data_IF_496460915190
#
_entry.id   IF_496460915190
#
_cell.length_a   1.000
_cell.length_b   1.000
_cell.length_c   1.000
_cell.angle_alpha   90.00
_cell.angle_beta   90.00
_cell.angle_gamma   90.00
#
_symmetry.space_group_name_H-M   'P 1'
#
loop_
_entity.id
_entity.type
_entity.pdbx_description
1 polymer ?
#
# COMPACT_ATOMS: atom_id res chain seq x y z
N UNK A 1 24.25 -50.12 14.36
CA UNK A 1 24.74 -48.48 14.50
C UNK A 1 25.31 -48.51 12.79
N UNK A 2 26.34 -49.27 12.42
CA UNK A 2 26.86 -49.30 10.98
C UNK A 2 26.20 -48.80 9.96
N UNK A 3 25.18 -49.95 9.77
CA UNK A 3 24.09 -49.49 8.81
C UNK A 3 23.45 -48.40 8.32
N UNK A 4 23.01 -47.80 9.78
CA UNK A 4 22.62 -46.69 9.79
C UNK A 4 23.72 -44.96 9.44
N UNK A 5 24.86 -45.23 9.46
CA UNK A 5 25.89 -44.38 9.26
C UNK A 5 26.08 -44.52 7.87
N UNK A 6 26.03 -45.79 7.06
CA UNK A 6 26.71 -45.91 5.69
C UNK A 6 25.06 -44.98 5.29
N UNK A 7 23.99 -45.60 4.97
CA UNK A 7 22.81 -44.78 4.95
C UNK A 7 22.64 -43.42 4.69
N UNK A 8 23.38 -42.61 5.72
CA UNK A 8 23.44 -41.29 5.97
C UNK A 8 24.79 -40.40 4.96
N UNK A 9 25.73 -41.45 4.65
CA UNK A 9 26.98 -40.96 3.55
C UNK A 9 25.96 -41.21 2.93
N UNK A 10 25.65 -42.00 2.18
CA UNK A 10 25.13 -42.26 0.97
C UNK A 10 23.83 -41.10 0.29
N UNK A 11 23.39 -40.77 1.23
CA UNK A 11 22.20 -39.25 1.44
C UNK A 11 22.62 -38.33 1.06
N UNK A 12 24.12 -38.00 2.12
CA UNK A 12 24.95 -37.12 2.19
C UNK A 12 25.53 -37.03 0.44
N UNK A 13 25.91 -37.84 -0.13
CA UNK A 13 26.79 -38.21 -1.66
C UNK A 13 25.39 -37.62 -2.64
N UNK A 14 24.28 -38.27 -2.63
CA UNK A 14 23.17 -37.78 -3.04
C UNK A 14 23.28 -36.49 -3.11
N UNK A 15 22.87 -35.69 -1.66
CA UNK A 15 22.27 -34.23 -1.64
C UNK A 15 23.56 -33.60 -2.47
N UNK A 16 24.70 -33.97 -2.48
CA UNK A 16 25.88 -33.12 -2.90
C UNK A 16 26.18 -33.04 -3.91
N UNK A 17 25.56 -34.13 -4.80
CA UNK A 17 25.25 -34.32 -6.33
C UNK A 17 24.40 -33.48 -6.74
N UNK A 18 22.99 -33.71 -6.45
CA UNK A 18 21.75 -32.87 -7.05
C UNK A 18 22.27 -31.49 -6.78
N UNK A 19 22.89 -30.99 -5.67
CA UNK A 19 23.30 -29.56 -5.53
C UNK A 19 24.40 -29.13 -6.73
N UNK A 20 24.97 -30.66 -7.07
CA UNK A 20 26.06 -30.02 -8.37
C UNK A 20 24.88 -29.74 -9.73
N UNK A 21 24.18 -30.59 -10.06
CA UNK A 21 23.50 -30.51 -10.79
C UNK A 21 22.58 -29.10 -10.92
N UNK A 22 22.22 -28.87 -10.28
CA UNK A 22 21.13 -27.60 -9.53
C UNK A 22 22.31 -26.41 -9.95
N UNK A 23 23.10 -26.00 -9.88
CA UNK A 23 24.50 -24.96 -9.59
C UNK A 23 24.82 -25.25 -10.85
N UNK A 24 24.88 -26.33 -11.95
CA UNK A 24 24.94 -26.88 -13.33
C UNK A 24 23.66 -26.25 -14.33
N UNK A 25 22.58 -26.24 -13.73
CA UNK A 25 21.35 -25.82 -14.43
C UNK A 25 21.11 -24.48 -14.13
N UNK A 26 21.84 -23.60 -13.15
CA UNK A 26 21.59 -22.12 -13.05
C UNK A 26 23.03 -21.68 -13.73
N UNK A 27 23.77 -22.27 -13.91
CA UNK A 27 24.79 -21.78 -15.08
C UNK A 27 24.18 -22.16 -16.33
N UNK A 28 23.68 -22.82 -16.55
CA UNK A 28 23.07 -23.11 -17.99
C UNK A 28 21.87 -22.57 -18.13
N UNK A 29 21.22 -21.91 -17.67
CA UNK A 29 20.03 -20.83 -17.72
C UNK A 29 21.23 -19.63 -19.15
N UNK A 30 20.00 -19.53 -19.77
CA UNK A 30 20.39 -18.26 -20.99
C UNK A 30 20.43 -17.12 -20.10
N UNK A 31 19.92 -16.96 -19.01
CA UNK A 31 20.35 -15.42 -18.24
C UNK A 31 21.82 -15.45 -18.18
N UNK A 32 22.47 -16.05 -17.57
CA UNK A 32 23.98 -15.90 -17.23
C UNK A 32 24.80 -15.82 -18.34
N UNK A 33 24.34 -16.47 -19.79
CA UNK A 33 24.87 -16.35 -21.17
C UNK A 33 24.31 -14.83 -21.69
N UNK A 34 22.99 -14.20 -21.56
CA UNK A 34 22.48 -13.27 -21.71
C UNK A 34 23.44 -11.95 -20.97
N UNK A 35 23.59 -12.34 -19.51
CA UNK A 35 23.84 -11.61 -18.26
C UNK A 35 25.81 -11.06 -19.03
N UNK A 36 26.49 -12.41 -19.34
CA UNK A 36 27.96 -12.48 -19.87
C UNK A 36 27.93 -11.07 -21.04
N UNK A 37 27.02 -11.56 -22.29
CA UNK A 37 26.63 -11.05 -23.00
C UNK A 37 26.47 -9.71 -23.28
N UNK A 38 25.52 -8.71 -22.01
CA UNK A 38 25.57 -7.62 -21.97
C UNK A 38 26.66 -6.91 -21.20
N UNK A 39 27.28 -7.70 -20.58
CA UNK A 39 28.66 -7.38 -20.15
C UNK A 39 29.67 -7.07 -21.44
N UNK A 40 29.92 -7.79 -22.17
CA UNK A 40 30.55 -7.07 -23.07
C UNK A 40 30.86 -6.53 -23.64
N UNK A 41 29.00 -6.28 -23.82
CA UNK A 41 28.67 -4.68 -24.88
C UNK A 41 28.83 -3.84 -24.21
N UNK A 42 28.45 -3.83 -22.67
CA UNK A 42 28.79 -2.63 -21.73
C UNK A 42 30.48 -2.22 -21.39
N UNK A 43 31.46 -3.57 -21.79
CA UNK A 43 33.00 -3.06 -21.99
C UNK A 43 33.14 -2.66 -23.62
N UNK A 44 32.22 -3.04 -24.52
CA UNK A 44 32.72 -2.49 -25.59
C UNK A 44 32.19 -1.17 -25.84
N UNK A 45 31.14 -0.72 -25.22
CA UNK A 45 30.26 0.60 -25.33
C UNK A 45 31.62 1.49 -24.52
N UNK A 46 32.66 1.38 -23.41
CA UNK A 46 33.22 1.26 -22.29
C UNK A 46 34.48 1.95 -23.12
N UNK A 47 35.06 1.04 -24.05
CA UNK A 47 36.22 1.34 -25.06
C UNK A 47 35.66 2.27 -25.80
N UNK A 48 34.84 2.14 -26.44
CA UNK A 48 34.03 3.52 -27.73
C UNK A 48 34.66 4.65 -26.98
N UNK A 49 33.76 5.18 -25.43
CA UNK A 49 33.66 6.34 -24.82
C UNK A 49 35.12 6.68 -24.73
N UNK A 50 36.39 5.46 -24.46
CA UNK A 50 37.80 5.84 -24.21
C UNK A 50 38.52 6.72 -25.15
N UNK A 51 38.03 5.96 -26.91
CA UNK A 51 38.88 5.77 -27.74
C UNK A 51 38.13 7.35 -27.98
N UNK A 52 36.65 8.08 -28.27
CA UNK A 52 36.47 8.70 -28.38
C UNK A 52 37.08 10.48 -27.59
N UNK A 53 37.44 10.11 -26.51
CA UNK A 53 37.96 11.28 -25.53
C UNK A 53 39.29 11.86 -25.92
N UNK A 54 39.90 10.88 -26.71
CA UNK A 54 41.34 10.95 -27.31
C UNK A 54 41.48 12.35 -28.87
N UNK A 55 39.92 12.45 -29.15
CA UNK A 55 40.16 13.40 -30.19
C UNK A 55 39.39 14.63 -29.66
N UNK A 56 39.06 15.15 -28.38
CA UNK A 56 38.22 16.05 -27.88
C UNK A 56 39.42 16.69 -27.38
N UNK A 57 41.00 16.48 -27.31
CA UNK A 57 42.18 17.53 -26.43
C UNK A 57 42.13 18.66 -28.00
N UNK A 58 41.43 19.53 -28.26
CA UNK A 58 41.94 20.81 -29.31
C UNK A 58 41.21 21.99 -29.81
N UNK A 59 41.39 22.72 -28.90
CA UNK A 59 41.76 24.18 -29.61
C UNK A 59 40.08 25.13 -28.98
N UNK A 60 40.61 26.46 -28.57
CA UNK A 60 40.02 27.58 -28.53
C UNK A 60 38.76 27.76 -28.04
N UNK A 61 38.49 29.27 -27.24
CA UNK A 61 39.18 30.53 -27.67
C UNK A 61 38.27 31.70 -26.80
N UNK A 62 38.72 32.65 -25.67
CA UNK A 62 38.57 33.30 -25.34
C UNK A 62 38.04 34.85 -26.31
N UNK A 63 36.52 35.27 -25.73
CA UNK A 63 36.30 36.47 -26.37
C UNK A 63 35.25 37.06 -25.44
N UNK A 64 35.42 38.08 -24.69
CA UNK A 64 35.23 39.00 -23.95
C UNK A 64 35.00 40.32 -24.66
N UNK A 65 33.40 40.89 -24.51
CA UNK A 65 33.27 42.61 -24.70
C UNK A 65 31.63 42.55 -24.78
N UNK A 66 30.91 43.41 -24.08
CA UNK A 66 31.37 44.18 -22.99
C UNK A 66 30.51 45.61 -23.97
N UNK A 67 29.41 46.31 -23.41
CA UNK A 67 29.13 47.78 -23.26
C UNK A 67 27.94 47.82 -22.46
N UNK A 68 28.02 49.44 -21.18
CA UNK A 68 26.93 49.50 -20.47
C UNK A 68 26.26 50.65 -21.28
N UNK A 69 25.42 50.72 -20.76
CA UNK A 69 24.12 51.70 -20.88
C UNK A 69 23.10 52.02 -20.00
N UNK A 70 23.19 52.99 -19.08
CA UNK A 70 22.63 53.16 -18.12
C UNK A 70 20.96 54.26 -19.05
N UNK A 71 19.97 54.20 -18.02
CA UNK A 71 18.95 55.36 -18.19
C UNK A 71 17.43 55.20 -18.38
N UNK A 72 16.80 55.90 -17.46
CA UNK A 72 15.27 55.80 -16.50
C UNK A 72 14.41 56.46 -17.70
N UNK A 73 13.39 56.57 -17.10
CA UNK A 73 11.79 57.18 -16.96
C UNK A 73 11.21 57.58 -18.40
N UNK A 74 9.83 57.70 -17.22
CA UNK A 74 8.61 58.07 -18.19
C UNK A 74 7.62 57.81 -18.74
N UNK A 75 6.25 58.37 -18.60
CA UNK A 75 5.37 57.86 -19.06
C UNK A 75 4.55 59.57 -19.71
N UNK A 76 3.59 58.93 -20.77
CA UNK A 76 2.60 59.61 -20.98
C UNK A 76 2.10 58.77 -22.12
N UNK A 77 0.98 58.42 -22.36
CA UNK A 77 -0.46 59.06 -22.09
C UNK A 77 0.09 59.63 -24.17
N UNK A 78 -0.96 59.16 -24.96
CA UNK A 78 -1.89 59.89 -25.98
C UNK A 78 -2.72 58.95 -26.64
N UNK A 79 -3.99 59.27 -26.57
CA UNK A 79 -4.90 58.73 -27.92
C UNK A 79 -4.36 59.57 -29.19
N UNK A 80 -4.27 58.50 -30.41
CA UNK A 80 -4.33 59.03 -31.63
C UNK A 80 -5.57 58.68 -32.36
N UNK A 81 -6.82 59.31 -32.89
CA UNK A 81 -7.98 59.02 -33.53
C UNK A 81 -7.34 59.86 -34.69
N UNK A 82 -7.26 58.66 -36.15
CA UNK A 82 -7.90 59.43 -37.40
C UNK A 82 -7.87 58.10 -38.08
N UNK A 83 -9.21 58.14 -38.67
CA UNK A 83 -9.85 57.31 -39.87
C UNK A 83 -9.35 58.33 -41.38
N UNK A 84 -8.69 57.47 -42.13
CA UNK A 84 -9.22 57.88 -43.39
C UNK A 84 -9.31 56.26 -44.61
N UNK A 85 -10.34 56.22 -45.30
CA UNK A 85 -10.21 55.34 -46.34
C UNK A 85 -9.69 54.96 -47.05
N UNK A 86 -9.43 53.66 -47.83
CA UNK A 86 -8.73 53.52 -49.12
C UNK A 86 -8.22 51.89 -49.47
N UNK A 87 -9.28 50.63 -49.57
CA UNK A 87 -8.95 49.84 -49.32
C UNK A 87 -9.88 48.54 -49.41
N UNK A 88 -11.19 48.83 -50.46
CA UNK A 88 -12.26 47.88 -50.21
C UNK A 88 -12.36 46.58 -51.53
N UNK A 89 -11.35 46.50 -52.01
CA UNK A 89 -11.55 45.34 -53.31
C UNK A 89 -10.48 44.18 -53.06
N UNK A 90 -9.18 44.19 -52.40
CA UNK A 90 -8.52 43.07 -52.03
C UNK A 90 -9.00 42.39 -50.97
N UNK A 91 -9.80 42.40 -50.04
CA UNK A 91 -10.04 42.16 -48.73
C UNK A 91 -11.01 41.02 -48.59
N UNK A 92 -12.10 41.26 -49.84
CA UNK A 92 -12.95 40.34 -49.93
C UNK A 92 -12.36 38.96 -50.17
N UNK A 93 -11.86 38.81 -51.06
CA UNK A 93 -11.25 37.42 -51.63
C UNK A 93 -10.15 37.02 -50.47
N UNK A 94 -9.63 37.29 -49.62
CA UNK A 94 -9.02 37.13 -48.76
C UNK A 94 -9.52 36.55 -47.77
N UNK A 95 -10.76 37.40 -47.15
CA UNK A 95 -11.93 36.87 -46.54
C UNK A 95 -12.71 35.96 -46.84
N UNK A 96 -13.54 35.66 -48.28
CA UNK A 96 -13.70 34.34 -48.84
C UNK A 96 -12.85 33.41 -48.56
N UNK A 97 -11.58 33.43 -48.80
CA UNK A 97 -10.71 32.42 -48.79
C UNK A 97 -10.80 31.97 -47.10
N UNK A 98 -10.23 32.67 -46.03
CA UNK A 98 -10.22 32.38 -44.94
C UNK A 98 -11.30 32.23 -44.17
N UNK A 99 -12.37 32.55 -44.75
CA UNK A 99 -13.94 32.06 -44.30
C UNK A 99 -13.91 30.49 -44.74
N UNK A 100 -13.88 30.36 -45.99
CA UNK A 100 -13.63 28.71 -46.21
C UNK A 100 -12.40 27.89 -45.60
N UNK A 101 -11.52 28.38 -45.56
CA UNK A 101 -10.51 27.94 -44.48
C UNK A 101 -10.59 27.59 -43.05
N UNK A 102 -11.78 28.63 -42.60
CA UNK A 102 -12.24 28.70 -41.47
C UNK A 102 -13.32 27.87 -40.99
N UNK A 103 -14.11 27.65 -41.91
CA UNK A 103 -15.32 26.55 -42.21
C UNK A 103 -14.59 24.98 -42.98
N UNK A 104 -13.82 24.94 -43.46
CA UNK A 104 -12.88 23.17 -43.86
C UNK A 104 -12.29 23.32 -42.63
N UNK A 105 -12.01 24.06 -41.48
CA UNK A 105 -11.45 23.75 -40.57
C UNK A 105 -11.85 23.44 -39.24
N UNK A 106 -13.16 23.65 -39.75
CA UNK A 106 -14.43 23.33 -38.27
C UNK A 106 -15.18 22.10 -38.77
N UNK A 107 -14.95 21.81 -40.03
CA UNK A 107 -15.44 20.79 -40.36
C UNK A 107 -14.87 19.95 -40.02
N UNK A 108 -13.49 19.59 -39.90
CA UNK A 108 -12.65 18.51 -39.51
C UNK A 108 -12.51 18.65 -38.23
N UNK A 109 -12.59 19.44 -36.81
CA UNK A 109 -12.65 19.91 -35.80
C UNK A 109 -13.79 19.10 -35.26
N UNK A 110 -15.22 19.22 -35.53
CA UNK A 110 -16.37 18.67 -35.34
C UNK A 110 -16.63 17.17 -35.87
N UNK A 111 -15.71 16.56 -36.37
CA UNK A 111 -15.74 15.12 -36.43
C UNK A 111 -15.11 14.20 -35.04
N UNK A 112 -13.66 15.37 -35.37
CA UNK A 112 -12.59 14.83 -34.14
C UNK A 112 -13.46 14.91 -32.87
N UNK A 113 -13.70 15.99 -31.89
CA UNK A 113 -14.33 16.66 -31.23
C UNK A 113 -16.12 15.36 -30.78
N UNK A 114 -16.69 14.79 -31.71
CA UNK A 114 -17.65 13.91 -31.31
C UNK A 114 -16.97 12.67 -31.76
N UNK A 115 -15.74 12.26 -32.08
CA UNK A 115 -15.11 11.29 -32.04
C UNK A 115 -14.45 10.96 -30.41
N UNK A 116 -14.16 12.21 -30.08
CA UNK A 116 -13.70 12.79 -28.54
C UNK A 116 -14.68 12.09 -27.68
N UNK A 117 -15.76 12.75 -27.72
CA UNK A 117 -16.83 12.76 -26.74
C UNK A 117 -17.30 11.74 -26.87
N UNK A 118 -17.74 10.34 -27.74
CA UNK A 118 -17.74 9.21 -27.53
C UNK A 118 -16.80 8.34 -26.60
N UNK A 119 -15.32 9.04 -27.55
CA UNK A 119 -14.75 8.36 -26.18
C UNK A 119 -14.60 8.32 -24.74
N UNK A 120 -14.55 9.90 -24.47
CA UNK A 120 -15.14 9.80 -23.12
C UNK A 120 -16.38 9.10 -22.79
N UNK A 121 -17.52 8.96 -23.21
CA UNK A 121 -18.68 8.48 -22.88
C UNK A 121 -18.24 7.03 -22.70
N UNK A 122 -17.68 6.49 -23.66
CA UNK A 122 -17.18 4.61 -23.43
C UNK A 122 -16.19 4.63 -22.34
N UNK A 123 -15.31 5.49 -22.20
CA UNK A 123 -14.71 5.44 -20.83
C UNK A 123 -15.44 5.35 -19.75
N UNK A 124 -15.90 6.52 -19.62
CA UNK A 124 -17.49 6.79 -18.42
C UNK A 124 -18.25 5.73 -18.18
N UNK A 125 -18.86 4.68 -19.42
CA UNK A 125 -19.09 3.51 -19.24
C UNK A 125 -18.54 2.55 -19.01
N UNK A 126 -17.57 2.19 -19.44
CA UNK A 126 -16.75 1.28 -18.59
C UNK A 126 -16.07 1.50 -17.30
N UNK A 127 -15.75 3.19 -16.10
CA UNK A 127 -15.60 3.16 -14.92
C UNK A 127 -16.93 2.58 -14.62
N UNK A 128 -17.85 3.37 -14.92
CA UNK A 128 -19.04 2.74 -14.50
C UNK A 128 -19.19 1.04 -13.85
N UNK A 129 -18.94 0.56 -15.09
CA UNK A 129 -18.94 -0.91 -15.11
C UNK A 129 -17.82 -1.86 -14.46
N UNK A 130 -16.75 -0.80 -13.97
CA UNK A 130 -15.62 -1.34 -13.00
C UNK A 130 -15.98 -0.80 -11.70
N UNK A 131 -16.96 0.07 -11.49
CA UNK A 131 -17.42 0.76 -10.04
C UNK A 131 -18.46 -0.64 -9.66
N UNK A 132 -19.14 -1.01 -10.51
CA UNK A 132 -20.00 -1.97 -10.28
C UNK A 132 -19.93 -3.25 -10.14
N UNK A 133 -19.37 -3.46 -10.91
CA UNK A 133 -18.24 -5.03 -10.59
C UNK A 133 -17.60 -4.99 -9.16
N UNK A 134 -17.03 -3.81 -8.78
CA UNK A 134 -15.95 -3.70 -7.46
C UNK A 134 -16.86 -3.81 -6.11
N UNK A 135 -17.88 -2.97 -6.65
CA UNK A 135 -19.10 -2.89 -5.47
C UNK A 135 -19.41 -4.62 -5.20
N UNK A 136 -20.14 -4.89 -6.03
CA UNK A 136 -20.43 -6.75 -6.13
C UNK A 136 -19.34 -7.91 -5.45
N UNK A 137 -17.95 -7.31 -6.21
CA UNK A 137 -16.92 -7.57 -5.40
C UNK A 137 -16.84 -7.51 -3.75
N UNK A 138 -16.91 -6.36 -2.96
CA UNK A 138 -17.12 -5.76 -1.76
C UNK A 138 -18.32 -6.45 -1.38
N UNK A 139 -19.44 -6.19 -1.73
CA UNK A 139 -20.77 -7.36 -1.81
C UNK A 139 -20.65 -8.61 -0.81
N UNK A 140 -19.53 -9.05 -1.69
CA UNK A 140 -19.63 -10.55 -1.97
C UNK A 140 -18.31 -11.19 -0.68
N UNK A 141 -17.52 -10.31 -0.66
CA UNK A 141 -16.45 -10.42 0.34
C UNK A 141 -17.17 -9.56 1.72
N UNK A 142 -18.11 -9.43 1.92
CA UNK A 142 -18.83 -8.54 3.20
C UNK A 142 -19.63 -10.20 3.46
N UNK A 143 -20.41 -10.32 2.50
CA UNK A 143 -21.19 -11.43 2.74
C UNK A 143 -20.43 -12.36 3.30
N UNK A 144 -19.32 -13.36 2.57
CA UNK A 144 -18.55 -13.84 3.10
C UNK A 144 -17.76 -13.53 4.60
N UNK A 145 -17.43 -12.54 4.95
CA UNK A 145 -17.06 -11.67 6.33
C UNK A 145 -18.25 -12.44 7.24
N UNK A 146 -19.43 -12.14 7.27
CA UNK A 146 -20.57 -12.38 7.49
C UNK A 146 -20.82 -13.97 7.78
N UNK A 147 -21.05 -14.45 6.85
CA UNK A 147 -20.75 -15.99 7.30
C UNK A 147 -20.01 -16.72 8.09
N UNK A 148 -18.70 -16.51 7.54
CA UNK A 148 -17.64 -16.79 8.39
C UNK A 148 -17.35 -16.21 10.03
N UNK A 149 -18.29 -14.90 10.43
CA UNK A 149 -18.07 -14.60 11.62
C UNK A 149 -19.27 -15.00 12.12
N UNK A 150 -20.56 -15.32 11.76
CA UNK A 150 -21.69 -16.65 11.94
C UNK A 150 -21.18 -17.63 12.04
N UNK A 151 -20.19 -18.41 11.56
CA UNK A 151 -19.62 -19.89 11.88
C UNK A 151 -18.38 -19.65 13.08
N UNK A 152 -18.05 -18.68 13.67
CA UNK A 152 -17.14 -18.30 14.44
C UNK A 152 -17.65 -18.57 15.87
N UNK A 153 -19.21 -17.54 15.87
CA UNK A 153 -20.04 -18.00 16.86
C UNK A 153 -20.71 -18.98 17.09
N UNK A 154 -20.72 -19.70 16.02
CA UNK A 154 -21.19 -21.32 16.37
C UNK A 154 -20.53 -21.59 17.23
N UNK A 155 -19.01 -21.74 16.51
CA UNK A 155 -17.78 -22.58 16.92
C UNK A 155 -17.76 -22.25 18.24
N UNK A 156 -17.84 -20.48 19.14
CA UNK A 156 -17.88 -20.51 20.57
C UNK A 156 -18.56 -20.76 21.33
N UNK A 157 -20.00 -20.28 20.72
CA UNK A 157 -21.39 -21.36 21.66
C UNK A 157 -21.44 -22.78 21.65
N UNK A 158 -20.62 -23.71 20.69
CA UNK A 158 -20.68 -25.29 20.69
C UNK A 158 -18.87 -25.75 21.78
N UNK A 159 -18.14 -24.39 21.80
CA UNK A 159 -17.22 -24.36 22.82
C UNK A 159 -17.40 -24.28 24.41
N UNK A 160 -18.57 -23.48 24.67
CA UNK A 160 -18.70 -22.96 25.89
C UNK A 160 -20.34 -23.61 26.38
N UNK A 161 -20.70 -24.52 25.62
CA UNK A 161 -21.89 -25.50 25.62
C UNK A 161 -20.71 -27.06 26.04
N UNK A 162 -19.76 -27.36 25.17
CA UNK A 162 -18.60 -28.45 25.44
C UNK A 162 -18.16 -28.06 27.49
N UNK A 163 -17.53 -26.27 27.27
CA UNK A 163 -16.91 -26.75 28.84
C UNK A 163 -18.30 -26.56 29.85
N UNK A 164 -19.26 -25.99 29.45
CA UNK A 164 -20.42 -25.99 30.65
C UNK A 164 -20.78 -27.35 30.86
N UNK A 165 -20.67 -28.11 29.51
CA UNK A 165 -21.09 -30.15 30.08
C UNK A 165 -20.01 -30.19 30.63
N UNK A 166 -18.57 -30.52 30.03
CA UNK A 166 -17.48 -30.75 30.51
C UNK A 166 -16.96 -30.81 32.69
N UNK A 167 -17.83 -29.19 32.69
CA UNK A 167 -17.96 -28.76 33.98
C UNK A 167 -18.54 -29.26 35.09
N UNK A 168 -19.91 -29.45 34.60
CA UNK A 168 -21.52 -29.83 34.93
C UNK A 168 -20.74 -31.65 35.11
N UNK A 169 -20.32 -32.73 34.34
CA UNK A 169 -19.78 -33.79 34.62
C UNK A 169 -18.65 -33.77 35.22
N UNK A 170 -17.87 -32.52 35.69
CA UNK A 170 -16.80 -32.95 36.59
C UNK A 170 -17.32 -32.11 38.22
N UNK A 171 -18.42 -31.75 38.29
CA UNK A 171 -19.18 -31.19 39.57
C UNK A 171 -19.63 -31.91 39.85
N UNK A 172 -19.96 -33.53 39.42
CA UNK A 172 -20.74 -34.78 40.25
C UNK A 172 -19.78 -35.36 41.04
N UNK A 173 -19.74 -35.16 41.77
CA UNK A 173 -18.70 -35.69 43.23
C UNK A 173 -18.92 -37.22 43.21
N UNK A 174 -18.13 -37.60 42.52
CA UNK A 174 -17.78 -39.12 42.74
C UNK A 174 -16.77 -39.25 43.76
N UNK A 175 -17.45 -39.76 44.62
CA UNK A 175 -17.13 -39.94 46.46
C UNK A 175 -16.35 -38.48 47.17
N UNK A 176 -16.37 -38.77 48.17
CA UNK A 176 -15.56 -38.22 49.12
C UNK A 176 -14.29 -39.17 49.99
N UNK A 177 -13.77 -38.95 49.69
CA UNK A 177 -12.50 -39.80 50.14
C UNK A 177 -10.90 -40.05 49.69
N UNK A 178 -10.15 -39.44 49.59
CA UNK A 178 -9.24 -39.24 50.40
C UNK A 178 -7.76 -38.41 50.24
N UNK A 179 -7.13 -37.31 50.80
CA UNK A 179 -5.99 -36.98 50.58
C UNK A 179 -5.80 -35.60 50.34
N UNK A 180 -5.62 -34.79 50.86
CA UNK A 180 -4.76 -33.83 50.78
C UNK A 180 -3.48 -33.98 50.35
N UNK A 181 -2.98 -34.24 49.28
CA UNK A 181 -1.67 -34.37 48.46
C UNK A 181 -1.27 -32.82 47.64
N UNK A 182 -0.81 -31.76 48.31
CA UNK A 182 0.07 -30.70 47.58
C UNK A 182 0.90 -31.21 46.45
N UNK A 183 0.88 -30.57 45.29
CA UNK A 183 1.62 -31.33 44.39
C UNK A 183 2.84 -30.80 44.49
N UNK A 184 3.43 -30.50 45.12
CA UNK A 184 4.88 -30.40 46.02
C UNK A 184 5.46 -31.47 46.42
N UNK A 185 4.74 -32.25 46.56
CA UNK A 185 5.40 -33.97 47.18
C UNK A 185 5.86 -34.55 46.03
N UNK A 186 4.87 -34.62 45.01
CA UNK A 186 4.89 -35.49 43.89
C UNK A 186 6.45 -35.26 42.88
N UNK A 187 6.90 -34.08 43.12
CA UNK A 187 7.49 -33.21 42.30
C UNK A 187 8.99 -33.69 42.96
N UNK A 188 8.97 -33.51 44.37
CA UNK A 188 10.03 -34.03 44.85
C UNK A 188 10.43 -35.72 44.46
N UNK A 189 9.48 -36.40 44.42
CA UNK A 189 9.94 -37.85 44.29
C UNK A 189 10.74 -38.59 42.96
N UNK A 190 10.69 -37.75 42.18
CA UNK A 190 11.43 -37.71 40.78
C UNK A 190 12.77 -37.71 40.52
N UNK A 191 13.81 -37.70 41.26
CA UNK A 191 15.37 -37.50 41.31
C UNK A 191 16.00 -38.40 42.59
N UNK A 192 15.25 -39.03 43.23
CA UNK A 192 16.24 -40.44 43.69
C UNK A 192 16.08 -41.67 43.15
N UNK A 193 17.03 -42.54 42.81
CA UNK A 193 17.32 -43.75 42.20
C UNK A 193 16.98 -44.48 43.91
N UNK A 194 16.36 -45.27 43.66
CA UNK A 194 16.44 -46.24 44.46
C UNK A 194 15.39 -47.56 44.22
N UNK A 195 15.88 -49.05 44.42
CA UNK A 195 15.48 -49.96 43.68
C UNK A 195 14.54 -50.09 43.93
N UNK A 196 13.61 -51.71 43.72
CA UNK A 196 12.60 -52.01 43.36
C UNK A 196 12.56 -53.40 44.72
N UNK A 197 12.31 -53.12 45.87
CA UNK A 197 11.79 -54.12 46.92
C UNK A 197 10.57 -54.31 47.46
N UNK A 198 9.64 -55.34 47.17
CA UNK A 198 8.50 -55.89 47.37
C UNK A 198 7.95 -55.60 49.03
N UNK A 199 6.78 -55.42 48.75
CA UNK A 199 6.12 -55.99 49.84
C UNK A 199 4.65 -55.64 49.85
N UNK A 200 3.37 -55.71 49.47
CA UNK A 200 1.68 -56.04 49.33
C UNK A 200 1.29 -54.70 50.63
N UNK A 201 -0.08 -54.22 50.39
CA UNK A 201 -0.65 -54.87 51.04
C UNK A 201 -2.03 -54.06 50.14
N UNK A 202 -3.25 -54.42 50.08
CA UNK A 202 -4.84 -53.77 49.43
C UNK A 202 -5.18 -53.96 48.38
N UNK A 203 -5.83 -55.02 48.00
CA UNK A 203 -6.70 -54.89 46.42
C UNK A 203 -7.73 -54.21 45.92
N UNK A 204 -7.49 -53.50 44.95
CA UNK A 204 -9.03 -53.69 44.41
C UNK A 204 -8.76 -53.89 42.61
N UNK A 205 -8.78 -54.83 42.11
CA UNK A 205 -8.95 -55.46 40.50
C UNK A 205 -9.76 -54.31 40.06
N UNK A 206 -9.33 -53.73 38.98
CA UNK A 206 -9.66 -52.66 38.21
C UNK A 206 -10.21 -51.48 38.20
N UNK A 207 -9.59 -50.23 37.47
CA UNK A 207 -8.83 -50.27 36.30
C UNK A 207 -7.97 -49.15 36.07
N UNK A 208 -6.36 -50.11 35.57
CA UNK A 208 -6.03 -48.76 35.21
C UNK A 208 -5.94 -47.69 34.00
N UNK A 209 -7.09 -48.14 33.44
CA UNK A 209 -7.87 -46.89 32.94
C UNK A 209 -8.04 -45.09 32.87
N UNK A 210 -8.15 -45.22 33.60
CA UNK A 210 -8.36 -43.65 34.20
C UNK A 210 -6.78 -43.43 34.16
N UNK A 211 -5.67 -43.81 34.47
CA UNK A 211 -4.29 -43.72 34.60
C UNK A 211 -3.84 -44.02 33.08
N UNK A 212 -4.43 -44.84 32.41
CA UNK A 212 -4.24 -44.70 30.79
C UNK A 212 -5.05 -43.28 30.33
N UNK A 213 -5.96 -42.76 30.95
CA UNK A 213 -6.72 -42.08 30.13
C UNK A 213 -6.31 -40.38 30.05
N UNK A 214 -5.60 -40.78 31.52
CA UNK A 214 -5.03 -39.18 31.75
C UNK A 214 -3.53 -39.37 30.97
N UNK A 215 -3.15 -39.90 31.04
CA UNK A 215 -1.67 -40.13 30.42
C UNK A 215 -1.98 -39.85 28.84
N UNK A 216 -2.72 -40.35 28.09
CA UNK A 216 -3.22 -40.10 26.40
C UNK A 216 -3.86 -38.44 26.65
N UNK A 217 -4.62 -38.16 27.41
CA UNK A 217 -4.76 -36.58 27.84
C UNK A 217 -3.59 -35.37 27.70
N UNK A 218 -2.80 -35.89 28.74
CA UNK A 218 -1.16 -35.55 29.18
C UNK A 218 -0.30 -34.90 27.74
N UNK A 219 -0.17 -36.51 27.32
CA UNK A 219 0.22 -36.36 25.89
C UNK A 219 -0.57 -35.78 24.10
N UNK A 220 -1.85 -35.83 24.35
CA UNK A 220 -2.73 -34.87 23.42
C UNK A 220 -2.41 -33.35 23.82
N UNK A 221 -2.14 -33.12 24.97
CA UNK A 221 -2.17 -31.96 25.96
C UNK A 221 -0.73 -30.88 25.38
N UNK A 222 -0.02 -32.12 25.45
CA UNK A 222 1.90 -32.01 25.20
C UNK A 222 2.08 -31.55 23.57
N UNK A 223 1.59 -32.48 22.60
CA UNK A 223 1.09 -31.97 21.17
C UNK A 223 0.52 -31.36 21.11
N UNK A 224 -0.45 -30.62 21.63
CA UNK A 224 -0.98 -29.74 21.12
C UNK A 224 -0.36 -28.57 21.43
N UNK A 225 0.45 -28.00 22.44
CA UNK A 225 1.56 -27.51 23.09
C UNK A 225 2.65 -27.39 22.22
N UNK A 226 2.99 -28.28 21.40
CA UNK A 226 4.61 -28.58 20.81
C UNK A 226 3.98 -28.20 19.27
N UNK A 227 3.03 -28.17 18.72
CA UNK A 227 1.76 -27.36 17.44
C UNK A 227 1.80 -26.15 18.08
N UNK A 228 1.13 -25.65 19.04
CA UNK A 228 1.44 -24.45 19.38
C UNK A 228 2.46 -23.78 19.12
N UNK A 229 3.96 -24.08 20.24
CA UNK A 229 4.82 -23.50 19.68
C UNK A 229 5.77 -23.78 18.69
N UNK A 230 5.62 -24.40 17.36
CA UNK A 230 5.90 -24.25 16.60
C UNK A 230 4.97 -23.66 15.81
N UNK A 231 3.67 -23.01 15.40
CA UNK A 231 3.43 -22.37 14.78
C UNK A 231 3.85 -21.05 15.38
N UNK A 232 4.21 -20.95 16.71
CA UNK A 232 4.48 -19.43 17.05
C UNK A 232 5.48 -19.43 16.59
N UNK A 233 6.46 -20.03 16.54
CA UNK A 233 7.54 -19.78 15.72
C UNK A 233 7.80 -19.80 14.06
N UNK A 234 6.72 -20.16 13.60
CA UNK A 234 6.43 -19.88 12.00
C UNK A 234 5.62 -18.55 12.11
N UNK A 235 4.67 -18.69 12.91
CA UNK A 235 4.48 -16.74 12.65
C UNK A 235 5.42 -15.59 12.26
N UNK A 236 6.31 -15.73 13.87
CA UNK A 236 7.41 -15.01 14.00
C UNK A 236 8.54 -14.99 12.72
N UNK A 237 8.46 -16.18 12.53
CA UNK A 237 9.61 -16.17 11.02
C UNK A 237 8.89 -15.52 9.74
N UNK A 238 7.21 -15.58 9.53
CA UNK A 238 6.78 -15.15 8.64
C UNK A 238 6.22 -13.67 8.89
N UNK A 239 6.32 -13.02 10.74
CA UNK A 239 6.71 -11.56 10.28
C UNK A 239 7.65 -11.02 10.60
N UNK A 240 8.39 -11.55 10.05
CA UNK A 240 10.25 -10.88 10.10
C UNK A 240 10.43 -11.07 8.69
N UNK A 241 10.41 -12.09 8.32
CA UNK A 241 10.05 -12.05 6.45
C UNK A 241 9.27 -10.85 5.67
N UNK A 242 8.10 -10.56 6.60
CA UNK A 242 7.03 -9.49 5.88
C UNK A 242 8.24 -8.13 6.44
N UNK A 243 8.73 -7.89 7.40
CA UNK A 243 9.26 -6.67 8.22
C UNK A 243 10.46 -6.42 7.14
N UNK A 244 11.27 -7.47 6.61
CA UNK A 244 12.41 -7.42 5.82
C UNK A 244 12.10 -7.37 4.25
N UNK A 245 11.20 -7.48 3.83
CA UNK A 245 10.86 -7.31 3.03
C UNK A 245 9.77 -5.71 2.79
N UNK A 246 9.42 -5.31 4.00
CA UNK A 246 9.12 -3.87 3.75
C UNK A 246 10.36 -2.50 4.33
N UNK A 247 11.53 -3.19 4.82
CA UNK A 247 12.69 -2.48 4.90
C UNK A 247 13.38 -2.67 3.46
N UNK A 248 13.32 -3.73 2.38
CA UNK A 248 14.27 -4.13 1.35
C UNK A 248 13.05 -2.85 0.23
N UNK A 249 11.73 -2.89 0.60
CA UNK A 249 11.25 -2.02 -0.40
C UNK A 249 11.14 -0.43 -0.15
N UNK A 250 11.31 -0.06 0.72
CA UNK A 250 11.76 1.04 1.47
C UNK A 250 12.77 1.69 0.85
N UNK A 251 13.98 0.47 0.88
CA UNK A 251 15.11 0.67 0.46
C UNK A 251 15.33 0.88 -1.11
N UNK A 252 14.83 -0.10 -1.98
CA UNK A 252 14.34 0.36 -2.94
C UNK A 252 13.34 1.62 -3.49
N UNK A 253 12.58 1.77 -3.05
CA UNK A 253 12.20 3.30 -2.91
C UNK A 253 12.75 4.12 -2.97
N UNK A 254 13.31 4.41 -1.81
CA UNK A 254 14.57 5.36 -1.58
C UNK A 254 15.99 5.51 -2.72
N UNK A 255 16.28 4.05 -3.42
CA UNK A 255 17.50 4.17 -4.42
C UNK A 255 16.86 4.17 -5.87
N UNK A 256 15.60 3.86 -6.12
CA UNK A 256 14.67 4.26 -6.82
C UNK A 256 14.57 6.19 -7.41
N UNK A 257 13.91 6.93 -6.27
CA UNK A 257 14.28 8.03 -6.14
C UNK A 257 15.29 8.67 -6.56
N UNK A 258 16.45 8.47 -5.61
CA UNK A 258 17.98 8.61 -5.69
C UNK A 258 18.37 8.59 -7.44
N UNK A 259 17.89 7.64 -8.21
CA UNK A 259 18.15 7.58 -9.84
C UNK A 259 17.54 8.69 -10.37
N UNK A 260 16.04 8.64 -9.79
CA UNK A 260 15.06 9.37 -10.47
C UNK A 260 15.88 11.24 -10.17
N UNK A 261 16.57 11.42 -9.42
CA UNK A 261 16.95 13.01 -8.78
C UNK A 261 18.03 12.71 -9.91
N UNK A 262 19.31 12.19 -9.78
CA UNK A 262 20.30 11.90 -10.95
C UNK A 262 19.72 12.02 -12.40
N UNK A 263 18.84 11.59 -13.20
CA UNK A 263 18.29 11.10 -14.49
C UNK A 263 17.55 12.75 -14.32
N UNK A 264 16.46 13.39 -13.71
CA UNK A 264 16.78 14.72 -13.58
C UNK A 264 17.54 15.52 -14.07
N UNK A 265 18.66 15.76 -12.77
CA UNK A 265 19.82 16.62 -13.02
C UNK A 265 20.18 16.25 -14.08
N UNK A 266 20.37 15.13 -14.97
CA UNK A 266 20.75 15.10 -15.75
C UNK A 266 20.58 15.60 -17.01
N UNK A 267 18.75 15.50 -17.41
CA UNK A 267 18.00 16.29 -18.33
C UNK A 267 17.97 17.37 -17.97
N UNK A 268 17.60 18.58 -16.37
CA UNK A 268 17.69 19.54 -16.08
C UNK A 268 19.42 20.49 -16.79
N UNK A 269 20.42 19.62 -16.96
CA UNK A 269 21.77 19.88 -17.66
C UNK A 269 21.73 19.78 -18.91
N UNK A 270 21.26 18.86 -19.45
CA UNK A 270 20.92 19.05 -20.75
C UNK A 270 20.39 20.06 -21.51
N UNK A 271 19.11 19.71 -20.89
CA UNK A 271 18.00 21.24 -21.38
C UNK A 271 18.37 22.90 -21.37
N UNK A 272 19.50 22.41 -20.38
CA UNK A 272 19.95 24.22 -20.13
C UNK A 272 21.23 24.63 -21.44
N UNK A 273 21.31 23.14 -21.98
CA UNK A 273 22.40 23.30 -23.08
C UNK A 273 21.68 23.96 -24.60
N UNK A 274 22.12 25.17 -24.75
CA UNK A 274 21.57 25.47 -26.37
C UNK A 274 21.67 24.30 -27.73
N UNK A 275 21.03 23.75 -27.96
CA UNK A 275 20.64 22.26 -28.75
C UNK A 275 20.48 21.05 -28.02
N UNK A 276 20.46 20.93 -26.91
CA UNK A 276 19.71 19.60 -26.22
C UNK A 276 18.38 19.20 -26.00
N UNK A 277 17.84 20.10 -26.56
CA UNK A 277 15.81 19.53 -26.85
C UNK A 277 15.96 18.33 -27.63
N UNK A 278 16.36 18.43 -28.57
CA UNK A 278 15.64 17.03 -29.21
C UNK A 278 16.66 15.28 -28.96
N UNK A 279 17.86 15.51 -27.85
CA UNK A 279 18.11 14.38 -26.92
C UNK A 279 17.51 14.06 -25.59
N UNK A 280 16.73 15.08 -25.46
CA UNK A 280 15.90 15.45 -23.43
C UNK A 280 14.55 14.16 -24.46
N UNK A 281 14.41 13.95 -25.40
CA UNK A 281 12.81 13.60 -25.64
C UNK A 281 12.87 11.96 -26.56
N UNK A 282 14.43 11.38 -26.27
CA UNK A 282 14.90 9.92 -26.25
C UNK A 282 15.27 9.15 -24.96
N UNK A 283 14.94 9.86 -23.90
CA UNK A 283 14.92 9.38 -22.36
C UNK A 283 13.57 9.29 -21.79
N UNK A 284 12.85 9.00 -22.53
CA UNK A 284 10.88 8.69 -22.11
C UNK A 284 11.01 7.15 -22.30
N UNK A 285 11.53 6.53 -21.27
CA UNK A 285 11.48 5.00 -21.36
C UNK A 285 10.38 4.59 -20.47
N UNK A 286 9.18 4.80 -20.96
CA UNK A 286 8.09 3.31 -21.24
C UNK A 286 7.82 3.15 -19.27
N UNK A 287 7.52 4.02 -18.91
CA UNK A 287 6.47 3.89 -17.59
C UNK A 287 5.84 5.37 -17.02
N UNK A 288 5.24 5.95 -17.92
CA UNK A 288 4.57 7.36 -17.49
C UNK A 288 4.05 7.55 -16.15
N UNK A 289 3.01 5.87 -15.70
CA UNK A 289 2.71 6.38 -14.40
C UNK A 289 3.58 5.96 -13.15
N UNK A 290 4.44 5.52 -13.29
CA UNK A 290 5.71 4.92 -12.43
C UNK A 290 6.34 6.47 -11.97
N UNK A 291 6.72 7.02 -13.38
CA UNK A 291 7.30 8.25 -13.39
C UNK A 291 6.56 9.39 -12.67
N UNK A 292 5.71 9.30 -13.43
CA UNK A 292 4.50 10.75 -12.63
C UNK A 292 4.39 9.92 -10.90
N UNK A 293 4.45 9.23 -10.35
CA UNK A 293 4.49 8.80 -8.57
C UNK A 293 5.69 9.14 -8.35
N UNK A 294 7.14 8.57 -8.55
CA UNK A 294 7.92 9.45 -8.56
C UNK A 294 8.37 10.89 -8.62
N UNK A 295 7.79 11.69 -9.28
CA UNK A 295 7.48 12.83 -9.68
C UNK A 295 6.94 13.24 -8.66
N UNK A 296 6.02 12.84 -8.25
CA UNK A 296 5.65 13.80 -7.24
C UNK A 296 5.70 13.66 -5.64
N UNK A 297 6.22 12.53 -5.75
CA UNK A 297 7.23 12.27 -4.04
C UNK A 297 8.56 12.98 -4.73
N UNK A 298 8.91 13.07 -5.37
CA UNK A 298 10.57 14.24 -5.44
C UNK A 298 10.19 15.57 -5.60
N UNK A 299 9.32 16.24 -6.12
CA UNK A 299 8.32 17.71 -6.00
C UNK A 299 8.04 17.82 -4.58
N UNK A 300 7.36 16.78 -3.91
CA UNK A 300 6.92 16.77 -2.71
C UNK A 300 8.05 17.05 -1.51
N UNK A 301 9.41 16.01 -1.84
CA UNK A 301 10.40 16.34 -0.97
C UNK A 301 11.20 17.38 -1.54
N UNK A 302 11.25 17.88 -2.59
CA UNK A 302 12.40 19.32 -3.05
C UNK A 302 11.63 20.27 -2.86
N UNK A 303 10.01 20.57 -2.51
CA UNK A 303 9.85 21.77 -1.82
C UNK A 303 9.84 22.29 -0.80
N UNK A 304 10.53 23.23 -0.51
CA UNK A 304 11.05 23.79 1.03
C UNK A 304 9.90 24.19 1.38
N UNK A 305 8.89 24.58 0.87
CA UNK A 305 7.63 25.55 1.31
C UNK A 305 6.66 23.93 1.71
N UNK A 306 6.77 22.24 1.21
CA UNK A 306 5.55 21.62 1.25
C UNK A 306 5.81 21.47 3.02
N UNK A 307 6.93 20.94 3.17
CA UNK A 307 7.65 20.84 4.92
C UNK A 307 7.10 22.03 5.80
N UNK A 308 7.48 22.68 5.39
CA UNK A 308 7.08 24.00 6.00
C UNK A 308 5.20 24.25 6.04
N UNK A 309 4.50 24.36 5.11
CA UNK A 309 3.34 24.48 5.19
C UNK A 309 2.24 23.13 6.03
N UNK A 310 3.02 21.95 6.37
CA UNK A 310 2.87 20.82 7.16
C UNK A 310 2.83 21.14 8.11
N UNK A 311 4.20 21.48 8.55
CA UNK A 311 4.53 22.18 10.08
C UNK A 311 3.84 23.04 10.47
N UNK A 312 3.52 24.21 9.51
CA UNK A 312 2.74 25.12 10.20
C UNK A 312 1.35 25.16 10.41
N UNK A 313 1.01 24.28 9.64
CA UNK A 313 -0.75 23.66 9.73
C UNK A 313 -0.68 22.94 11.38
N UNK A 314 0.17 22.09 11.25
CA UNK A 314 0.29 21.10 12.86
C UNK A 314 0.35 22.18 13.90
N UNK A 315 1.52 23.12 13.83
CA UNK A 315 1.76 24.23 14.72
C UNK A 315 0.39 25.37 14.86
N UNK A 316 -0.21 25.15 13.59
CA UNK A 316 -1.44 26.13 14.00
C UNK A 316 -2.46 25.38 14.87
N UNK A 317 -2.38 23.99 14.32
CA UNK A 317 -3.20 22.63 14.33
C UNK A 317 -3.16 22.75 16.48
N UNK A 318 -1.73 22.71 16.65
CA UNK A 318 -1.01 22.55 18.08
C UNK A 318 -1.22 24.09 19.00
N UNK A 319 -1.64 24.72 18.93
CA UNK A 319 -1.58 26.49 19.24
C UNK A 319 -3.07 26.77 19.50
N UNK A 320 -4.29 26.16 19.01
CA UNK A 320 -5.46 26.24 19.20
C UNK A 320 -5.72 25.35 20.76
N UNK A 321 -6.31 26.41 21.55
CA UNK A 321 -6.74 25.59 22.62
C UNK A 321 -7.56 24.09 22.99
N UNK A 322 -7.02 23.69 23.80
CA UNK A 322 -7.70 22.56 24.33
C UNK A 322 -9.23 21.84 23.70
N UNK A 323 -9.96 23.23 24.43
CA UNK A 323 -11.55 23.31 24.11
C UNK A 323 -11.56 23.60 22.48
N UNK A 324 -10.74 24.71 21.95
CA UNK A 324 -11.30 24.71 20.21
C UNK A 324 -10.58 23.44 19.55
N UNK A 325 -9.48 22.23 20.12
CA UNK A 325 -9.22 21.27 19.07
C UNK A 325 -10.37 20.38 18.99
N UNK A 326 -10.94 20.61 20.03
CA UNK A 326 -12.65 19.42 20.29
C UNK A 326 -13.78 20.12 19.83
N UNK A 327 -13.77 21.48 19.94
CA UNK A 327 -14.81 22.02 18.76
C UNK A 327 -14.53 21.55 17.92
N UNK A 328 -13.19 22.17 16.82
CA UNK A 328 -13.21 22.06 15.48
C UNK A 328 -12.82 20.48 15.10
N UNK A 329 -12.87 19.37 15.75
CA UNK A 329 -12.68 17.90 15.47
C UNK A 329 -14.20 17.75 15.61
N UNK A 330 -15.22 18.23 16.54
CA UNK A 330 -16.20 17.59 16.82
C UNK A 330 -17.02 18.53 15.28
N UNK A 331 -17.28 19.63 15.26
CA UNK A 331 -17.33 20.53 13.57
C UNK A 331 -16.81 19.56 12.88
N UNK A 332 -16.16 19.95 12.41
CA UNK A 332 -15.26 18.67 11.30
C UNK A 332 -15.72 17.55 11.12
N UNK A 333 -16.13 16.34 12.21
CA UNK A 333 -16.53 15.63 12.45
C UNK A 333 -18.35 15.29 11.63
N UNK A 334 -18.75 16.62 12.29
CA UNK A 334 -20.33 16.63 11.98
C UNK A 334 -20.33 17.20 10.20
N UNK A 335 -19.44 17.75 9.72
CA UNK A 335 -19.49 18.28 8.47
C UNK A 335 -18.71 17.49 7.43
N UNK A 336 -17.80 16.38 7.64
CA UNK A 336 -17.20 15.30 7.20
C UNK A 336 -17.90 14.49 6.95
N UNK A 337 -18.73 13.51 8.08
CA UNK A 337 -19.37 12.48 7.73
C UNK A 337 -20.78 12.39 7.05
N UNK A 338 -20.78 11.94 5.85
CA UNK A 338 -22.28 11.86 5.48
C UNK A 338 -23.30 11.59 6.30
N UNK A 339 -23.14 10.52 7.60
CA UNK A 339 -24.33 10.10 8.46
C UNK A 339 -24.69 11.10 8.91
N UNK A 340 -23.41 12.02 9.62
CA UNK A 340 -23.84 12.87 10.79
C UNK A 340 -24.78 14.40 10.07
N UNK A 341 -24.03 14.22 8.55
CA UNK A 341 -24.96 15.73 7.86
C UNK A 341 -26.62 14.95 7.90
N UNK A 342 -26.62 13.56 7.89
CA UNK A 342 -28.26 13.01 7.32
C UNK A 342 -28.80 12.88 9.05
N UNK A 343 -27.89 12.95 9.87
CA UNK A 343 -28.87 12.86 11.02
C UNK A 343 -29.02 14.72 11.87
N UNK A 344 -28.20 15.36 11.20
CA UNK A 344 -28.48 16.78 11.35
C UNK A 344 -29.87 17.34 10.47
N UNK A 345 -29.50 17.22 9.59
CA UNK A 345 -31.09 17.82 8.41
C UNK A 345 -32.12 16.58 9.38
N UNK A 346 -32.00 15.35 9.98
CA UNK A 346 -33.32 14.76 10.37
C UNK A 346 -33.97 15.73 11.78
N UNK A 347 -32.97 15.69 12.69
CA UNK A 347 -33.09 16.49 13.36
C UNK A 347 -33.90 17.68 13.44
N UNK A 348 -33.52 18.40 12.59
CA UNK A 348 -33.98 19.60 11.91
C UNK A 348 -35.54 19.27 11.11
N UNK A 349 -35.30 18.57 11.01
CA UNK A 349 -37.08 18.25 10.64
C UNK A 349 -37.98 18.10 11.51
N UNK A 350 -37.47 17.22 12.76
CA UNK A 350 -37.91 16.68 13.78
C UNK A 350 -38.15 18.08 15.02
N UNK A 351 -37.80 18.95 14.91
CA UNK A 351 -37.36 20.16 15.80
C UNK A 351 -38.90 20.91 15.12
N UNK A 352 -38.89 21.37 13.31
CA UNK A 352 -39.80 21.81 13.08
C UNK A 352 -41.34 20.99 13.40
N UNK A 353 -41.62 19.84 12.97
CA UNK A 353 -42.62 19.20 13.42
C UNK A 353 -42.94 19.65 14.43
N UNK A 354 -42.21 19.39 15.85
CA UNK A 354 -42.25 19.76 17.34
C UNK A 354 -43.05 21.26 17.05
N UNK A 355 -42.46 21.95 16.58
CA UNK A 355 -42.85 23.48 16.68
C UNK A 355 -44.31 23.48 15.92
N UNK A 356 -44.80 23.09 14.68
CA UNK A 356 -45.59 22.92 14.59
C UNK A 356 -46.55 22.23 14.51
N UNK A 357 -46.12 21.07 15.85
CA UNK A 357 -47.41 20.46 16.48
C UNK A 357 -47.51 21.38 17.80
N UNK A 358 -46.67 21.46 18.07
CA UNK A 358 -47.03 22.55 19.81
C UNK A 358 -48.13 23.89 18.95
N UNK A 359 -47.73 24.33 17.92
CA UNK A 359 -48.29 25.58 17.20
C UNK A 359 -49.71 25.08 17.17
N UNK A 360 -49.85 23.99 16.28
CA UNK A 360 -51.39 23.28 15.99
C UNK A 360 -51.93 22.78 17.10
N UNK A 361 -51.29 22.44 18.50
CA UNK A 361 -52.24 22.32 19.32
C UNK A 361 -52.49 23.24 20.45
N UNK A 362 -52.22 24.63 20.18
CA UNK A 362 -52.22 25.22 21.13
C UNK A 362 -53.48 26.04 19.99
N UNK A 363 -53.26 26.31 19.01
CA UNK A 363 -54.44 26.71 18.20
C UNK A 363 -55.67 25.85 17.80
N UNK A 364 -55.44 24.61 18.56
CA UNK A 364 -56.26 23.37 18.30
C UNK A 364 -57.31 24.07 19.58
N UNK A 365 -56.36 24.08 20.57
CA UNK A 365 -57.06 24.11 22.28
C UNK A 365 -57.86 25.11 22.28
N UNK A 366 -57.89 26.48 21.54
CA UNK A 366 -58.04 27.88 21.56
C UNK A 366 -59.24 27.98 20.94
N UNK A 367 -59.81 27.03 20.05
CA UNK A 367 -61.07 26.97 19.17
C UNK A 367 -62.30 26.14 19.48
N UNK A 368 -61.67 25.37 20.74
CA UNK A 368 -62.59 24.64 21.84
C UNK A 368 -63.80 25.19 22.76
#
# INVERSE_FOLDING_TARGET
ATERAAKAEANAAALSDEAREMQRQLRARPTAEAHAALRDELRAVRDAQTGSKDLAGGGYGNCSSGTEGDGGGAAATSAADSATDGAFASTAAEALVAAGAASAAGQMVQPLLVAEHRRLQSQMALLRAKLTEREDELRAARQREKELSAKVDEQVAAISSLEDSLLTQHSTPRDAGRTNHTLADIMQAGDSGATPDGSASGGHDAPDHQGAMLRIVCQQRERARREASALAVEVKGAREQVRALQAASRRLQGDNLALYEKVRFLQSRLESKPGGADAATHISISDESTEAAYKELYEEKMNPFAAFHKRERLQRYSELTPPEKLMLSFSSFFLSNRHARIFLFGYMVCLHLLVSGSMYSVTHRTRC
#
